data_IF_952857927254
#
_entry.id   IF_952857927254
#
_cell.length_a   1.000
_cell.length_b   1.000
_cell.length_c   1.000
_cell.angle_alpha   90.00
_cell.angle_beta   90.00
_cell.angle_gamma   90.00
#
_symmetry.space_group_name_H-M   'P 1'
#
loop_
_entity.id
_entity.type
_entity.pdbx_description
1 polymer ?
#
# COMPACT_ATOMS: atom_id res chain seq x y z
N UNK A 1 12.01 -10.22 9.06
CA UNK A 1 11.14 -9.77 8.08
C UNK A 1 9.67 -8.83 8.74
N UNK A 2 9.70 -7.94 9.09
CA UNK A 2 8.46 -6.89 9.16
C UNK A 2 7.57 -7.24 8.82
N UNK A 3 6.24 -7.45 8.82
CA UNK A 3 5.25 -7.49 8.30
C UNK A 3 3.95 -6.94 8.78
N UNK A 4 3.24 -6.10 7.65
CA UNK A 4 2.32 -5.00 8.35
C UNK A 4 0.75 -5.55 7.20
N UNK A 5 -0.26 -5.13 8.02
CA UNK A 5 -1.62 -5.12 7.31
C UNK A 5 -2.03 -3.85 6.93
N UNK A 6 -2.53 -4.10 5.82
CA UNK A 6 -3.17 -2.87 4.78
C UNK A 6 -4.57 -3.44 4.80
N UNK A 7 -5.39 -2.31 4.68
CA UNK A 7 -6.96 -2.28 4.24
C UNK A 7 -6.99 -2.23 2.56
N UNK A 8 -7.56 -2.86 1.85
CA UNK A 8 -7.67 -2.73 0.38
C UNK A 8 -9.78 -2.51 0.50
N UNK A 9 -10.12 -1.25 0.61
CA UNK A 9 -11.37 -1.27 0.47
C UNK A 9 -12.10 -1.55 -0.30
N UNK A 10 -13.67 -1.29 -0.62
CA UNK A 10 -14.75 -1.82 -1.08
C UNK A 10 -14.74 -0.46 -2.64
N UNK A 11 -13.66 0.36 -2.23
CA UNK A 11 -13.83 1.32 -3.36
C UNK A 11 -12.29 1.51 -4.10
N UNK A 12 -11.59 0.43 -3.71
CA UNK A 12 -10.21 0.35 -4.42
C UNK A 12 -9.07 1.57 -3.49
N UNK A 13 -9.75 2.10 -2.66
CA UNK A 13 -8.63 2.86 -1.68
C UNK A 13 -7.83 1.66 -0.77
N UNK A 14 -6.56 2.32 -0.80
CA UNK A 14 -5.10 0.87 0.35
C UNK A 14 -5.38 2.02 1.58
N UNK A 15 -5.41 1.38 2.45
CA UNK A 15 -5.34 2.27 3.83
C UNK A 15 -3.32 1.33 4.51
N UNK A 16 -3.18 2.39 4.69
CA UNK A 16 -1.73 2.24 5.44
C UNK A 16 -1.40 2.77 6.85
N UNK A 17 -0.85 2.00 7.68
CA UNK A 17 -0.75 3.02 8.97
C UNK A 17 0.36 3.74 8.91
N UNK A 18 0.04 4.82 9.55
CA UNK A 18 1.10 5.99 9.69
C UNK A 18 2.41 5.35 9.70
N UNK A 19 2.75 5.10 10.78
CA UNK A 19 3.92 4.05 11.18
C UNK A 19 5.41 3.43 9.53
N UNK A 20 4.24 2.55 9.07
CA UNK A 20 4.68 2.24 7.81
C UNK A 20 5.11 3.57 6.72
N UNK A 21 3.90 4.48 6.59
CA UNK A 21 4.14 5.44 5.69
C UNK A 21 5.24 6.32 5.44
N UNK A 22 5.38 7.04 7.25
CA UNK A 22 6.46 7.58 7.72
C UNK A 22 7.97 6.88 7.46
N UNK A 23 7.90 5.58 7.30
CA UNK A 23 9.23 5.04 7.55
C UNK A 23 9.64 4.73 5.98
N UNK A 24 8.50 4.41 5.30
CA UNK A 24 8.92 3.76 3.81
C UNK A 24 8.68 4.76 2.27
N UNK A 25 7.61 5.97 2.78
CA UNK A 25 7.24 6.78 2.21
C UNK A 25 6.81 8.41 2.47
N UNK A 26 8.64 8.82 2.55
CA UNK A 26 8.64 9.77 3.29
C UNK A 26 8.19 10.91 2.35
N UNK A 27 8.01 10.60 1.09
CA UNK A 27 7.18 11.92 0.27
C UNK A 27 5.79 11.34 -0.18
N UNK A 28 5.24 10.56 0.59
CA UNK A 28 3.91 10.44 0.13
C UNK A 28 3.67 10.50 -0.90
N UNK A 29 4.15 9.73 -2.09
CA UNK A 29 4.29 9.65 -3.56
C UNK A 29 4.77 8.04 -3.84
N UNK A 30 4.19 7.10 -4.70
CA UNK A 30 4.08 6.29 -5.08
C UNK A 30 3.74 5.52 -6.51
N UNK A 31 4.33 4.45 -6.90
CA UNK A 31 3.68 3.68 -8.41
C UNK A 31 3.29 2.08 -7.44
N UNK A 32 1.75 1.94 -8.59
CA UNK A 32 1.40 0.48 -7.81
C UNK A 32 2.04 -0.27 -9.19
N UNK A 33 2.58 -1.57 -9.23
CA UNK A 33 2.98 -2.25 -9.97
C UNK A 33 2.42 -3.57 -9.59
N UNK A 34 1.54 -4.23 -10.42
CA UNK A 34 1.09 -5.56 -10.16
C UNK A 34 2.01 -6.29 -10.63
N UNK A 35 2.17 -7.21 -10.06
CA UNK A 35 3.58 -8.87 -10.04
C UNK A 35 2.91 -9.93 -9.49
N UNK A 36 1.66 -10.74 -10.95
CA UNK A 36 0.92 -12.09 -10.73
C UNK A 36 0.49 -11.97 -9.07
N UNK A 37 0.51 -12.67 -8.08
CA UNK A 37 -0.20 -12.49 -6.69
C UNK A 37 0.37 -11.60 -5.98
N UNK A 38 0.85 -10.53 -6.29
CA UNK A 38 1.19 -9.26 -5.61
C UNK A 38 1.58 -7.73 -6.23
N UNK A 39 0.99 -7.35 -5.55
CA UNK A 39 1.17 -5.66 -5.78
C UNK A 39 2.54 -4.80 -5.23
N UNK A 40 3.61 -4.37 -5.90
CA UNK A 40 4.57 -3.64 -5.29
C UNK A 40 4.23 -2.31 -5.38
N UNK A 41 4.39 -1.44 -4.17
CA UNK A 41 4.64 0.17 -3.59
C UNK A 41 5.56 0.23 -3.78
N UNK A 42 5.92 1.24 -4.78
CA UNK A 42 7.17 1.19 -5.05
C UNK A 42 6.82 3.35 -4.45
N UNK A 43 7.71 3.88 -3.07
CA UNK A 43 8.00 5.07 -2.81
C UNK A 43 8.90 5.84 -4.38
N UNK A 44 8.29 6.86 -4.19
CA UNK A 44 9.23 7.88 -5.47
C UNK A 44 9.69 8.73 -4.82
N UNK A 45 11.16 8.97 -5.45
CA UNK A 45 12.20 9.94 -5.05
C UNK A 45 11.96 11.19 -5.62
N UNK A 46 11.93 12.50 -5.47
CA UNK A 46 11.89 13.56 -6.00
C UNK A 46 11.23 14.66 -6.47
N UNK A 47 10.90 15.43 -6.95
CA UNK A 47 10.01 16.77 -7.47
C UNK A 47 9.67 16.36 -8.11
N UNK A 48 9.87 15.50 -9.22
CA UNK A 48 9.28 15.26 -10.53
C UNK A 48 8.46 14.00 -11.09
N UNK A 49 8.64 12.99 -10.08
CA UNK A 49 8.49 11.47 -9.75
C UNK A 49 7.07 11.06 -10.36
N UNK A 50 6.07 12.11 -10.52
CA UNK A 50 4.48 11.82 -10.61
C UNK A 50 4.34 10.82 -9.97
N UNK A 51 3.34 9.89 -10.15
CA UNK A 51 2.75 8.49 -9.45
C UNK A 51 1.50 9.15 -8.80
N UNK A 52 1.10 8.47 -7.41
CA UNK A 52 -0.04 8.36 -6.84
C UNK A 52 0.09 9.17 -5.45
N UNK A 53 -1.14 9.88 -4.82
CA UNK A 53 -0.50 10.37 -3.47
C UNK A 53 -1.15 9.77 -2.42
N UNK A 54 -0.23 9.70 -1.19
CA UNK A 54 -1.03 8.99 -0.10
C UNK A 54 -1.31 10.48 0.44
N UNK A 55 -2.83 10.42 0.89
CA UNK A 55 -3.42 11.08 1.36
C UNK A 55 -3.27 10.67 3.15
N UNK A 56 -3.62 11.60 3.98
CA UNK A 56 -3.22 11.48 5.34
C UNK A 56 -4.81 11.41 5.55
N UNK A 57 -4.90 10.65 6.02
CA UNK A 57 -7.01 10.18 6.37
C UNK A 57 -7.22 10.33 7.35
N UNK A 58 -6.45 10.20 8.68
CA UNK A 58 -7.17 11.06 10.01
C UNK A 58 -5.85 11.41 10.71
N UNK A 59 -6.34 12.01 11.79
CA UNK A 59 -5.68 12.48 12.72
C UNK A 59 -4.28 11.99 13.31
N UNK A 60 -4.08 10.49 13.39
CA UNK A 60 -3.00 9.70 13.95
C UNK A 60 -2.24 9.44 12.60
N UNK A 61 -2.45 10.21 11.36
CA UNK A 61 -1.33 10.17 9.77
C UNK A 61 -1.64 8.93 9.67
N UNK A 62 -2.79 7.68 9.05
CA UNK A 62 -2.49 6.68 8.52
C UNK A 62 -3.04 7.64 6.65
N UNK A 63 -2.14 6.61 6.53
CA UNK A 63 -2.53 6.94 4.53
C UNK A 63 -3.78 6.55 3.70
N UNK A 64 -4.08 7.17 3.06
CA UNK A 64 -5.03 6.49 1.84
C UNK A 64 -4.58 6.97 0.67
N UNK A 65 -4.30 5.75 -0.86
CA UNK A 65 -4.47 5.85 -1.69
C UNK A 65 -5.39 5.03 -2.61
N UNK A 66 -5.75 6.03 -3.63
CA UNK A 66 -6.94 5.32 -4.81
C UNK A 66 -5.87 4.04 -5.41
N UNK A 67 -5.98 2.98 -5.65
CA UNK A 67 -5.40 2.23 -6.65
C UNK A 67 -6.22 0.79 -7.51
N UNK A 68 -7.56 1.22 -7.41
CA UNK A 68 -8.12 0.41 -8.45
C UNK A 68 -8.13 0.27 -9.94
N UNK A 69 -7.22 1.17 -10.69
CA UNK A 69 -7.06 0.87 -11.94
C UNK A 69 -5.92 -0.19 -12.18
N UNK A 70 -4.87 -0.12 -11.03
CA UNK A 70 -4.14 -1.49 -10.98
C UNK A 70 -4.15 -2.90 -10.53
N UNK A 71 -5.46 -2.90 -10.31
CA UNK A 71 -5.85 -3.77 -9.71
C UNK A 71 -6.33 -4.67 -10.29
N UNK A 72 -5.78 -6.68 -10.27
CA UNK A 72 -6.90 -7.28 -11.19
C UNK A 72 -8.42 -7.57 -11.07
N UNK A 73 -9.08 -7.50 -12.17
CA UNK A 73 -10.51 -7.40 -12.10
C UNK A 73 -11.74 -7.79 -11.11
N UNK A 74 -10.87 -9.18 -10.36
CA UNK A 74 -11.42 -10.34 -9.20
C UNK A 74 -10.95 -10.12 -7.89
N UNK A 75 -10.26 -8.73 -7.56
CA UNK A 75 -10.05 -8.48 -6.51
C UNK A 75 -10.79 -8.12 -5.41
N UNK A 76 -11.13 -9.20 -4.38
CA UNK A 76 -12.24 -8.48 -3.61
C UNK A 76 -11.51 -7.97 -2.07
N UNK A 77 -12.10 -6.69 -1.56
CA UNK A 77 -11.86 -5.73 -0.54
C UNK A 77 -11.54 -6.49 1.01
N UNK A 78 -10.70 -5.83 1.56
CA UNK A 78 -10.12 -6.71 3.12
C UNK A 78 -8.91 -6.63 3.20
N UNK A 79 -8.31 -7.06 4.45
CA UNK A 79 -6.95 -6.91 4.98
C UNK A 79 -5.69 -7.83 4.16
N UNK A 80 -4.66 -7.20 3.93
CA UNK A 80 -3.86 -7.54 3.19
C UNK A 80 -2.39 -7.52 3.85
N UNK A 81 -1.54 -8.53 3.79
CA UNK A 81 0.14 -8.51 4.26
C UNK A 81 0.73 -7.98 3.26
N UNK A 82 1.40 -7.34 3.55
CA UNK A 82 2.42 -6.64 2.56
C UNK A 82 4.15 -6.95 4.40
N UNK A 83 4.92 -6.98 2.95
CA UNK A 83 6.44 -6.58 3.69
C UNK A 83 7.08 -5.83 2.87
N UNK A 84 7.98 -5.39 3.62
CA UNK A 84 9.54 -4.36 2.86
C UNK A 84 10.52 -5.01 2.60
N UNK A 85 10.64 -5.27 1.40
CA UNK A 85 11.59 -5.86 0.34
C UNK A 85 12.76 -5.23 0.17
N UNK A 86 14.11 -4.58 1.09
CA UNK A 86 15.17 -3.76 0.99
C UNK A 86 15.80 -3.74 -0.14
N UNK A 87 15.85 -5.27 -0.64
CA UNK A 87 16.87 -5.22 -1.89
C UNK A 87 16.13 -4.63 -2.88
N UNK A 88 14.69 -4.73 -3.53
CA UNK A 88 13.99 -3.63 -4.26
C UNK A 88 13.58 -2.45 -4.16
N UNK A 89 13.58 -2.46 -2.85
CA UNK A 89 13.45 -0.82 -2.04
C UNK A 89 11.61 -0.43 -2.34
N UNK A 90 10.50 -1.52 -2.20
CA UNK A 90 9.44 -1.89 -2.27
C UNK A 90 8.72 -2.07 -1.29
N UNK A 91 7.27 -2.23 -0.99
CA UNK A 91 6.35 -2.58 -0.22
C UNK A 91 5.64 -3.80 -1.16
N UNK A 92 6.12 -5.23 -0.63
CA UNK A 92 5.13 -6.35 -1.45
C UNK A 92 3.97 -6.62 -0.98
N UNK A 93 2.98 -6.49 -1.48
CA UNK A 93 1.46 -6.46 -0.92
C UNK A 93 0.78 -8.14 -1.37
N UNK A 94 0.43 -9.04 -0.57
CA UNK A 94 -0.31 -10.30 -1.29
C UNK A 94 -1.66 -9.87 -1.99
N UNK A 95 -2.11 -10.41 -3.03
CA UNK A 95 -2.76 -9.73 -3.69
C UNK A 95 -4.40 -10.57 -2.25
N UNK A 96 -4.15 -11.90 -1.98
CA UNK A 96 -5.10 -12.56 -1.24
C UNK A 96 -5.56 -11.88 0.04
N UNK A 97 -6.85 -12.44 0.73
CA UNK A 97 -7.09 -11.51 1.97
C UNK A 97 -6.84 -12.52 3.02
N UNK A 98 -6.40 -11.44 4.03
CA UNK A 98 -6.28 -12.54 5.06
C UNK A 98 -7.47 -11.99 6.11
N UNK A 99 -7.63 -12.46 7.06
CA UNK A 99 -8.64 -12.83 8.26
C UNK A 99 -8.22 -11.49 9.42
N UNK A 100 -9.28 -10.42 9.42
CA UNK A 100 -8.64 -9.21 10.36
C UNK A 100 -8.34 -10.46 11.81
N UNK A 101 -7.49 -9.71 11.90
CA UNK A 101 -6.92 -10.10 13.44
C UNK A 101 -7.05 -8.66 14.04
N UNK A 102 -8.12 -9.15 14.51
CA UNK A 102 -9.02 -8.37 15.72
C UNK A 102 -7.65 -7.87 16.87
N UNK A 103 -6.94 -6.93 16.42
CA UNK A 103 -6.17 -6.44 17.36
C UNK A 103 -6.51 -5.27 18.48
#
# INVERSE_FOLDING_TARGET
METWLLELTAQGYLHLPATLAQRYFPTDLLVVLPRGDEVWLVPLCGPAAGGLLLKQRNARGDRSVLIWEALPPDVVPGWRRAVWDATNGVLRMTLQPVAEEMA
#
